data_IF_338032850271
#
_entry.id   IF_338032850271
#
_cell.length_a   1.000
_cell.length_b   1.000
_cell.length_c   1.000
_cell.angle_alpha   90.00
_cell.angle_beta   90.00
_cell.angle_gamma   90.00
#
_symmetry.space_group_name_H-M   'P 1'
#
loop_
_entity.id
_entity.type
_entity.pdbx_description
1 polymer ?
#
# COMPACT_ATOMS: atom_id res chain seq x y z
N UNK A 1 -48.78 -37.72 -53.55
CA UNK A 1 -48.79 -37.11 -52.49
C UNK A 1 -47.87 -36.92 -51.38
N UNK A 2 -46.78 -38.25 -51.72
CA UNK A 2 -45.77 -38.65 -50.70
C UNK A 2 -44.39 -37.95 -50.55
N UNK A 3 -44.33 -36.88 -51.84
CA UNK A 3 -42.90 -36.37 -52.54
C UNK A 3 -42.92 -34.92 -51.89
N UNK A 4 -44.17 -34.45 -51.49
CA UNK A 4 -43.79 -32.71 -50.79
C UNK A 4 -43.91 -32.93 -49.77
N UNK A 5 -43.86 -33.79 -48.90
CA UNK A 5 -44.05 -33.85 -47.12
C UNK A 5 -43.01 -34.21 -46.77
N UNK A 6 -42.05 -35.02 -47.70
CA UNK A 6 -40.60 -34.63 -47.01
C UNK A 6 -39.52 -33.71 -47.35
N UNK A 7 -40.14 -33.06 -48.14
CA UNK A 7 -39.35 -31.81 -48.28
C UNK A 7 -39.53 -30.84 -47.44
N UNK A 8 -40.87 -30.81 -47.13
CA UNK A 8 -41.39 -29.49 -46.05
C UNK A 8 -40.95 -30.23 -44.76
N UNK A 9 -40.42 -31.72 -44.01
CA UNK A 9 -40.00 -31.21 -43.14
C UNK A 9 -38.50 -31.52 -43.01
N UNK A 10 -37.85 -31.28 -44.36
CA UNK A 10 -36.11 -31.18 -44.39
C UNK A 10 -35.74 -30.07 -43.96
N UNK A 11 -36.83 -28.44 -44.82
CA UNK A 11 -36.89 -27.05 -44.81
C UNK A 11 -37.16 -27.19 -43.14
N UNK A 12 -37.89 -27.90 -42.46
CA UNK A 12 -38.34 -27.34 -41.30
C UNK A 12 -36.62 -27.81 -40.12
N UNK A 13 -36.21 -28.79 -40.26
CA UNK A 13 -35.24 -29.10 -40.09
C UNK A 13 -33.81 -28.34 -39.76
N UNK A 14 -33.56 -27.70 -41.20
CA UNK A 14 -32.45 -26.56 -41.28
C UNK A 14 -32.89 -25.97 -40.46
N UNK A 15 -33.78 -25.04 -40.27
CA UNK A 15 -33.95 -23.63 -39.73
C UNK A 15 -34.05 -23.76 -38.11
N UNK A 16 -34.56 -25.12 -37.47
CA UNK A 16 -34.42 -25.74 -36.47
C UNK A 16 -32.69 -25.94 -35.89
N UNK A 17 -31.85 -26.24 -36.73
CA UNK A 17 -30.59 -26.41 -36.46
C UNK A 17 -29.56 -24.79 -36.20
N UNK A 18 -30.25 -23.79 -37.59
CA UNK A 18 -29.78 -22.62 -37.99
C UNK A 18 -30.12 -21.48 -36.46
N UNK A 19 -31.27 -21.83 -35.53
CA UNK A 19 -31.42 -20.99 -34.81
C UNK A 19 -31.15 -21.98 -33.36
N UNK A 20 -30.41 -22.92 -33.32
CA UNK A 20 -30.12 -23.55 -32.15
C UNK A 20 -28.33 -23.90 -32.07
N UNK A 21 -27.81 -22.87 -32.69
CA UNK A 21 -26.33 -22.42 -32.69
C UNK A 21 -26.00 -20.88 -31.84
N UNK A 22 -27.05 -20.95 -30.46
CA UNK A 22 -26.25 -19.61 -29.98
C UNK A 22 -25.19 -20.69 -29.28
N UNK A 23 -23.83 -20.54 -29.83
CA UNK A 23 -22.32 -20.92 -29.57
C UNK A 23 -22.49 -20.59 -28.20
N UNK A 24 -22.70 -21.31 -26.73
CA UNK A 24 -22.10 -21.07 -25.53
C UNK A 24 -20.85 -20.71 -25.15
N UNK A 25 -19.79 -20.99 -26.02
CA UNK A 25 -18.59 -20.37 -26.40
C UNK A 25 -18.42 -19.05 -26.50
N UNK A 26 -19.26 -18.26 -27.51
CA UNK A 26 -19.45 -17.21 -27.24
C UNK A 26 -19.89 -16.57 -26.39
N UNK A 27 -21.53 -16.73 -26.07
CA UNK A 27 -21.62 -16.10 -24.60
C UNK A 27 -20.90 -15.83 -23.27
N UNK A 28 -20.20 -17.45 -22.85
CA UNK A 28 -18.82 -17.50 -22.12
C UNK A 28 -17.69 -16.38 -22.53
N UNK A 29 -17.46 -16.56 -23.60
CA UNK A 29 -15.96 -15.54 -23.61
C UNK A 29 -16.36 -14.07 -24.23
N UNK A 30 -18.04 -13.69 -24.03
CA UNK A 30 -18.71 -12.43 -23.38
C UNK A 30 -18.52 -11.97 -22.13
N UNK A 31 -18.80 -13.32 -21.37
CA UNK A 31 -19.17 -12.98 -19.93
C UNK A 31 -17.53 -12.84 -19.43
N UNK A 32 -16.72 -13.54 -19.37
CA UNK A 32 -15.61 -13.36 -19.30
C UNK A 32 -14.59 -12.02 -19.75
N UNK A 33 -14.75 -11.43 -20.69
CA UNK A 33 -14.75 -10.17 -21.10
C UNK A 33 -14.80 -9.02 -20.29
N UNK A 34 -16.50 -8.92 -19.82
CA UNK A 34 -17.00 -8.30 -18.78
C UNK A 34 -16.43 -8.26 -17.29
N UNK A 35 -15.83 -9.76 -16.84
CA UNK A 35 -15.64 -9.94 -15.54
C UNK A 35 -14.15 -9.25 -16.02
N UNK A 36 -13.24 -9.28 -16.76
CA UNK A 36 -11.95 -8.92 -16.80
C UNK A 36 -11.65 -7.03 -17.00
N UNK A 37 -13.25 -6.57 -17.77
CA UNK A 37 -13.31 -5.27 -17.86
C UNK A 37 -13.66 -4.77 -16.32
N UNK A 38 -14.34 -5.26 -15.51
CA UNK A 38 -14.65 -4.78 -14.56
C UNK A 38 -13.52 -5.03 -12.89
N UNK A 39 -12.90 -6.22 -13.15
CA UNK A 39 -11.92 -6.15 -12.74
C UNK A 39 -10.67 -4.83 -12.54
N UNK A 40 -10.47 -4.68 -13.73
CA UNK A 40 -9.21 -3.31 -14.31
C UNK A 40 -10.13 -2.39 -13.90
N UNK A 41 -11.25 -2.05 -13.84
CA UNK A 41 -11.89 -1.01 -13.39
C UNK A 41 -12.12 -0.94 -11.80
N UNK A 42 -11.88 -2.05 -11.09
CA UNK A 42 -12.03 -1.62 -9.38
C UNK A 42 -10.48 -1.93 -9.28
N UNK A 43 -9.59 -2.40 -10.15
CA UNK A 43 -7.99 -1.92 -10.14
C UNK A 43 -7.66 -0.44 -9.90
N UNK A 44 -8.38 0.00 -10.90
CA UNK A 44 -7.85 1.63 -11.39
C UNK A 44 -8.69 2.39 -10.23
N UNK A 45 -9.84 1.89 -10.13
CA UNK A 45 -10.77 2.62 -9.01
C UNK A 45 -9.92 2.79 -7.49
N UNK A 46 -9.11 1.88 -6.96
CA UNK A 46 -8.45 1.39 -5.74
C UNK A 46 -7.19 2.10 -6.09
N UNK A 47 -6.60 2.26 -7.26
CA UNK A 47 -5.61 3.30 -7.18
C UNK A 47 -5.58 4.69 -6.95
N UNK A 48 -6.74 5.19 -7.97
CA UNK A 48 -7.21 6.44 -8.22
C UNK A 48 -7.88 6.58 -6.31
N UNK A 49 -8.08 5.86 -5.38
CA UNK A 49 -8.54 5.85 -4.26
C UNK A 49 -7.22 6.18 -3.10
N UNK A 50 -6.31 5.13 -3.48
CA UNK A 50 -5.43 5.51 -2.88
C UNK A 50 -4.13 7.10 -3.46
N UNK A 51 -4.81 7.20 -4.83
CA UNK A 51 -3.65 8.34 -4.95
C UNK A 51 -4.76 10.14 -4.25
N UNK A 52 -6.01 9.65 -3.83
CA UNK A 52 -6.85 10.57 -3.09
C UNK A 52 -6.20 10.94 -1.91
N UNK A 53 -5.44 9.96 -1.37
CA UNK A 53 -5.18 9.71 -0.07
C UNK A 53 -3.96 11.23 0.53
N UNK A 54 -4.66 12.25 1.05
CA UNK A 54 -3.55 13.05 1.27
C UNK A 54 -2.53 12.93 2.19
N UNK A 55 -1.30 13.55 2.15
CA UNK A 55 0.00 12.95 2.62
C UNK A 55 0.36 12.90 4.20
N UNK A 56 -0.97 13.72 4.39
CA UNK A 56 -1.34 13.59 5.90
C UNK A 56 -2.22 12.70 6.58
N UNK A 57 -1.89 11.50 7.09
CA UNK A 57 -2.35 10.64 7.50
C UNK A 57 -1.97 11.12 9.24
N UNK A 58 -3.50 10.22 10.25
CA UNK A 58 -3.54 11.11 11.46
C UNK A 58 -1.84 10.89 11.70
N UNK A 59 -1.47 12.02 12.74
CA UNK A 59 0.04 12.52 13.45
C UNK A 59 0.35 10.62 14.05
N UNK A 60 1.27 10.26 13.42
CA UNK A 60 2.15 9.29 13.69
C UNK A 60 2.58 9.06 15.39
N UNK A 61 1.93 8.44 16.34
CA UNK A 61 1.86 8.28 17.51
C UNK A 61 3.42 7.45 17.44
N UNK A 62 4.21 7.93 18.94
CA UNK A 62 5.21 7.03 19.24
C UNK A 62 5.17 5.45 19.47
N UNK A 63 5.58 4.84 18.41
CA UNK A 63 6.01 3.10 19.15
C UNK A 63 6.60 2.73 20.65
N UNK A 64 7.31 3.27 20.46
CA UNK A 64 8.27 3.46 21.85
C UNK A 64 8.19 4.65 23.06
N UNK A 65 8.33 4.00 24.32
CA UNK A 65 8.44 4.98 26.03
C UNK A 65 9.62 4.62 26.31
N UNK A 66 10.00 5.48 26.73
CA UNK A 66 10.83 5.21 27.63
C UNK A 66 10.85 5.42 29.37
N UNK A 67 11.17 4.49 29.99
CA UNK A 67 11.64 4.48 30.95
C UNK A 67 12.23 5.92 31.65
N UNK A 68 13.39 6.29 31.38
CA UNK A 68 13.93 7.37 31.76
C UNK A 68 13.05 8.70 31.41
N UNK A 69 12.47 9.47 31.98
CA UNK A 69 11.78 10.90 31.93
C UNK A 69 12.81 11.77 31.12
N UNK A 70 14.10 11.78 31.17
CA UNK A 70 14.95 12.34 30.34
C UNK A 70 15.13 12.44 29.40
N UNK A 71 14.79 11.31 28.83
CA UNK A 71 14.62 11.49 26.95
C UNK A 71 13.42 12.42 26.52
N UNK A 72 12.93 13.27 27.38
CA UNK A 72 11.52 13.79 26.48
C UNK A 72 12.76 15.04 26.05
N UNK A 73 13.60 15.63 26.66
CA UNK A 73 14.38 16.39 26.46
C UNK A 73 14.98 16.59 24.84
N UNK A 74 14.79 15.69 24.78
CA UNK A 74 15.34 15.07 23.11
C UNK A 74 14.06 14.81 21.90
N UNK A 75 13.35 15.52 22.21
CA UNK A 75 11.52 15.13 21.47
C UNK A 75 11.98 16.03 20.54
N UNK A 76 11.64 15.51 19.30
CA UNK A 76 11.39 16.69 18.31
C UNK A 76 10.07 15.95 17.67
N UNK A 77 9.32 17.33 17.11
CA UNK A 77 8.17 17.33 16.69
C UNK A 77 8.34 17.43 15.16
N UNK A 78 7.97 15.89 14.57
CA UNK A 78 8.23 15.78 13.28
C UNK A 78 7.16 16.72 12.41
N UNK A 79 6.11 17.45 12.78
CA UNK A 79 5.67 18.59 11.77
C UNK A 79 6.08 19.79 12.20
N UNK A 80 6.94 20.02 13.23
CA UNK A 80 7.94 21.60 13.12
C UNK A 80 9.46 21.36 12.03
N UNK A 81 9.52 20.31 11.56
CA UNK A 81 10.88 20.30 10.79
C UNK A 81 11.02 21.27 9.56
N UNK A 82 11.62 22.59 9.34
CA UNK A 82 12.06 23.05 8.38
C UNK A 82 11.71 22.52 7.46
N UNK A 83 11.05 22.43 6.15
CA UNK A 83 11.54 22.30 4.66
C UNK A 83 10.85 21.02 4.77
N UNK A 84 10.39 20.36 5.78
CA UNK A 84 9.08 19.33 5.78
C UNK A 84 7.56 19.32 5.87
N UNK A 85 7.33 19.00 4.30
CA UNK A 85 5.69 19.49 4.07
C UNK A 85 4.94 18.30 4.54
N UNK A 86 5.33 17.20 5.32
CA UNK A 86 4.70 16.21 5.79
C UNK A 86 5.01 15.86 7.30
N UNK A 87 4.11 15.52 8.37
CA UNK A 87 4.62 14.29 9.44
C UNK A 87 5.26 13.71 9.54
N UNK A 88 6.56 13.97 9.82
CA UNK A 88 7.81 12.30 9.61
C UNK A 88 7.56 11.76 10.84
N UNK A 89 6.56 12.65 12.05
CA UNK A 89 6.42 11.44 13.02
C UNK A 89 7.37 11.97 14.37
N UNK A 90 6.94 11.64 15.49
CA UNK A 90 8.38 11.55 17.22
C UNK A 90 9.75 11.36 16.59
N UNK A 91 10.41 11.77 16.76
CA UNK A 91 11.82 11.53 16.70
C UNK A 91 12.39 11.67 17.84
N UNK A 92 13.85 11.50 18.07
CA UNK A 92 14.47 12.01 19.29
C UNK A 92 16.07 12.69 18.71
N UNK A 93 15.95 13.72 18.75
CA UNK A 93 17.58 14.41 18.72
C UNK A 93 18.63 15.11 19.57
N UNK A 94 19.86 15.28 19.56
CA UNK A 94 20.15 15.96 20.81
C UNK A 94 22.19 15.49 20.76
N UNK A 95 22.53 16.30 21.53
CA UNK A 95 23.90 16.07 21.80
C UNK A 95 24.07 15.16 22.98
N UNK A 96 24.74 13.95 22.78
CA UNK A 96 25.15 13.03 24.01
C UNK A 96 26.46 13.39 24.44
N UNK A 97 26.84 12.78 25.62
CA UNK A 97 28.11 12.66 26.16
C UNK A 97 28.79 11.84 25.53
N UNK A 98 30.44 11.57 25.30
CA UNK A 98 31.26 10.16 24.77
C UNK A 98 31.58 9.64 26.43
N UNK A 99 31.80 10.25 27.18
CA UNK A 99 31.98 9.91 28.85
C UNK A 99 31.36 10.65 29.96
N UNK A 100 31.21 9.74 30.97
CA UNK A 100 30.60 10.23 32.41
C UNK A 100 32.35 11.01 32.87
N UNK A 101 33.65 11.39 32.44
CA UNK A 101 34.58 11.96 33.10
C UNK A 101 34.13 13.86 33.29
N UNK A 102 34.79 14.20 33.71
CA UNK A 102 33.90 15.28 34.42
C UNK A 102 34.56 16.31 33.88
N UNK A 103 35.40 16.58 33.00
CA UNK A 103 36.35 17.51 32.25
C UNK A 103 36.07 17.12 30.92
N UNK A 104 35.29 16.07 30.12
CA UNK A 104 34.58 15.60 28.96
C UNK A 104 33.86 16.85 28.48
N UNK A 105 34.11 17.28 26.85
CA UNK A 105 33.33 18.61 26.61
C UNK A 105 32.97 17.87 25.42
N UNK A 106 33.04 16.97 24.79
CA UNK A 106 33.25 16.16 23.47
C UNK A 106 31.82 15.57 23.72
N UNK A 107 31.03 15.45 22.60
CA UNK A 107 29.74 15.42 22.26
C UNK A 107 28.92 14.88 20.98
N UNK A 108 28.50 13.78 20.48
CA UNK A 108 28.12 12.84 19.58
C UNK A 108 26.84 13.69 19.32
N UNK A 109 26.41 14.14 18.29
CA UNK A 109 25.20 14.58 17.84
C UNK A 109 24.27 12.74 17.57
N UNK A 110 22.99 12.51 17.81
CA UNK A 110 22.17 11.65 17.55
C UNK A 110 21.15 11.70 16.69
N UNK A 111 20.19 11.10 16.09
CA UNK A 111 19.39 11.67 15.47
C UNK A 111 18.87 9.78 15.85
N UNK A 112 17.81 9.43 16.64
CA UNK A 112 17.12 8.39 16.37
C UNK A 112 15.41 8.61 16.05
N UNK A 113 15.18 7.61 15.58
CA UNK A 113 13.62 7.14 14.86
C UNK A 113 13.05 6.19 15.46
N UNK A 114 11.96 5.81 15.94
CA UNK A 114 11.63 4.69 16.73
C UNK A 114 10.90 4.26 14.96
N UNK A 115 10.56 2.48 15.21
CA UNK A 115 10.12 1.81 14.46
C UNK A 115 8.51 2.08 14.08
N UNK A 116 8.18 2.09 12.70
CA UNK A 116 7.36 2.35 12.43
C UNK A 116 5.84 1.48 12.79
N UNK A 117 6.71 -0.09 12.82
CA UNK A 117 5.88 -1.22 13.34
C UNK A 117 5.84 -1.22 14.93
N UNK A 118 4.61 -1.60 15.46
CA UNK A 118 5.29 -1.88 17.16
C UNK A 118 5.85 -3.48 17.16
N UNK A 119 5.83 -4.55 16.09
CA UNK A 119 6.20 -5.63 16.02
C UNK A 119 8.02 -5.26 16.28
N UNK A 120 8.19 -4.61 15.55
CA UNK A 120 9.90 -4.60 15.79
C UNK A 120 10.41 -3.08 16.49
N UNK A 121 9.64 -3.20 17.61
CA UNK A 121 10.13 -2.50 19.01
C UNK A 121 11.51 -2.64 19.63
N UNK A 122 11.51 -3.65 19.35
CA UNK A 122 12.64 -4.93 20.10
C UNK A 122 14.12 -4.47 19.57
N UNK A 123 14.25 -4.26 18.39
CA UNK A 123 15.12 -4.63 17.60
C UNK A 123 15.91 -2.70 17.32
N UNK A 124 17.42 -2.86 17.65
CA UNK A 124 18.08 -1.48 17.48
C UNK A 124 18.83 -1.51 16.54
N UNK A 125 19.01 -0.60 15.72
CA UNK A 125 19.97 -0.62 14.54
C UNK A 125 20.56 0.62 14.61
N UNK A 126 21.71 0.71 14.70
CA UNK A 126 22.73 1.78 14.88
C UNK A 126 23.63 2.32 13.68
N UNK A 127 23.51 3.32 12.75
CA UNK A 127 23.64 3.52 11.89
C UNK A 127 24.82 4.57 11.93
N UNK A 128 26.18 4.20 11.53
CA UNK A 128 27.48 5.37 11.21
C UNK A 128 27.85 5.99 9.73
N UNK A 129 28.10 6.70 9.17
CA UNK A 129 28.72 7.34 8.20
C UNK A 129 30.21 7.19 8.32
N UNK A 130 31.01 7.47 7.41
CA UNK A 130 32.39 7.21 7.40
C UNK A 130 32.87 7.29 5.94
N UNK A 131 34.32 7.55 5.95
CA UNK A 131 35.32 7.21 4.58
C UNK A 131 35.94 5.81 4.83
N UNK A 132 36.89 4.82 4.09
CA UNK A 132 37.22 3.90 4.23
C UNK A 132 38.62 4.63 4.21
#
# INVERSE_FOLDING_TARGET
MRLLLSGLLALSACLQVVLSQGDDATVDGMQNALNIQREQMSRLANLMDSAKKPPGGPAKGSTVTFKNPAAKKFLVDGTKIPDVDFDAGPSWSGLMPISGAKNETRKLFFWFWPANNPSDTKDLTFWTNGKI
#
